data_IF_330072964700
#
_entry.id   IF_330072964700
#
_cell.length_a   1.000
_cell.length_b   1.000
_cell.length_c   1.000
_cell.angle_alpha   90.00
_cell.angle_beta   90.00
_cell.angle_gamma   90.00
#
_symmetry.space_group_name_H-M   'P 1'
#
loop_
_entity.id
_entity.type
_entity.pdbx_description
1 polymer ?
#
# COMPACT_ATOMS: atom_id res chain seq x y z
N UNK A 1 -20.49 4.54 -15.85
CA UNK A 1 -19.77 3.63 -16.59
C UNK A 1 -20.31 2.43 -16.08
N UNK A 2 -20.89 1.26 -17.03
CA UNK A 2 -21.51 0.04 -17.26
C UNK A 2 -20.88 -0.64 -15.90
N UNK A 3 -19.52 -0.88 -16.22
CA UNK A 3 -18.41 -2.00 -15.54
C UNK A 3 -18.44 -1.58 -14.06
N UNK A 4 -18.44 -0.53 -13.47
CA UNK A 4 -18.41 0.00 -12.09
C UNK A 4 -19.78 -0.49 -11.63
N UNK A 5 -20.90 -0.41 -12.20
CA UNK A 5 -22.58 -0.78 -11.26
C UNK A 5 -22.07 -2.02 -11.44
N UNK A 6 -21.79 -3.09 -12.31
CA UNK A 6 -22.23 -4.78 -12.26
C UNK A 6 -21.04 -4.70 -11.33
N UNK A 7 -20.08 -4.55 -11.13
CA UNK A 7 -19.28 -4.65 -9.75
C UNK A 7 -19.54 -4.35 -8.39
N UNK A 8 -20.50 -3.24 -8.71
CA UNK A 8 -21.15 -2.92 -7.32
C UNK A 8 -22.24 -3.96 -6.73
N UNK A 9 -22.85 -4.38 -7.96
CA UNK A 9 -24.06 -5.18 -7.80
C UNK A 9 -23.59 -6.50 -7.24
N UNK A 10 -22.63 -7.02 -7.79
CA UNK A 10 -21.41 -8.55 -7.70
C UNK A 10 -21.43 -8.55 -5.79
N UNK A 11 -20.77 -7.27 -5.62
CA UNK A 11 -20.20 -7.23 -4.34
C UNK A 11 -21.48 -6.57 -3.14
N UNK A 12 -22.69 -6.12 -3.39
CA UNK A 12 -23.73 -6.38 -2.48
C UNK A 12 -24.12 -7.54 -2.45
N UNK A 13 -24.28 -8.19 -3.30
CA UNK A 13 -24.93 -9.96 -3.31
C UNK A 13 -23.38 -10.70 -1.77
N UNK A 14 -22.67 -10.33 -2.64
CA UNK A 14 -21.13 -10.72 -1.71
C UNK A 14 -21.16 -10.33 0.02
N UNK A 15 -21.33 -9.40 -0.17
CA UNK A 15 -21.56 -8.92 1.47
C UNK A 15 -22.75 -9.30 2.11
N UNK A 16 -24.10 -9.73 0.94
CA UNK A 16 -25.18 -10.23 2.13
C UNK A 16 -24.52 -11.33 2.74
N UNK A 17 -24.20 -12.24 1.61
CA UNK A 17 -23.38 -13.89 2.11
C UNK A 17 -22.61 -13.74 3.25
N UNK A 18 -21.66 -13.03 3.36
CA UNK A 18 -20.73 -12.92 4.17
C UNK A 18 -20.98 -12.02 5.54
N UNK A 19 -21.40 -11.36 5.42
CA UNK A 19 -22.32 -10.54 6.69
C UNK A 19 -22.86 -10.96 7.69
N UNK A 20 -23.41 -12.64 7.53
CA UNK A 20 -23.79 -13.66 8.42
C UNK A 20 -22.82 -13.97 9.40
N UNK A 21 -21.03 -13.73 8.85
CA UNK A 21 -19.96 -14.63 9.45
C UNK A 21 -19.56 -13.79 11.01
N UNK A 22 -20.48 -12.82 11.07
CA UNK A 22 -19.91 -11.79 11.98
C UNK A 22 -18.44 -10.97 12.17
N UNK A 23 -17.73 -11.66 11.30
CA UNK A 23 -16.07 -11.14 11.38
C UNK A 23 -16.10 -10.38 9.43
N UNK A 24 -15.30 -9.51 9.84
CA UNK A 24 -14.83 -8.13 8.52
C UNK A 24 -13.85 -9.33 7.65
N UNK A 25 -13.94 -9.42 6.46
CA UNK A 25 -12.97 -10.61 5.44
C UNK A 25 -13.19 -9.53 4.42
N UNK A 26 -11.84 -10.05 3.77
CA UNK A 26 -12.15 -9.46 2.50
C UNK A 26 -12.40 -11.07 1.42
N UNK A 27 -13.68 -10.39 0.81
CA UNK A 27 -14.81 -11.00 0.14
C UNK A 27 -13.63 -10.67 -1.73
N UNK A 28 -13.08 -9.78 -1.76
CA UNK A 28 -12.96 -9.36 -3.19
C UNK A 28 -11.61 -8.40 -3.24
N UNK A 29 -10.61 -9.08 -4.19
CA UNK A 29 -9.49 -8.24 -4.14
C UNK A 29 -9.38 -8.04 -5.87
N UNK A 30 -9.21 -6.59 -6.21
CA UNK A 30 -9.29 -6.47 -7.72
C UNK A 30 -8.08 -5.40 -8.14
N UNK A 31 -7.45 -5.22 -9.18
CA UNK A 31 -6.07 -4.46 -9.57
C UNK A 31 -6.54 -4.05 -10.91
N UNK A 32 -5.96 -2.50 -10.69
CA UNK A 32 -6.36 -1.80 -11.86
C UNK A 32 -4.94 -1.04 -12.19
N UNK A 33 -4.47 -0.54 -13.19
CA UNK A 33 -3.36 0.52 -13.61
C UNK A 33 -3.92 2.04 -13.59
N UNK A 34 -3.23 2.53 -12.81
CA UNK A 34 -3.48 3.91 -12.44
C UNK A 34 -2.45 4.50 -12.66
N UNK A 35 -2.63 5.68 -13.32
CA UNK A 35 -1.36 6.70 -13.29
C UNK A 35 -1.49 7.33 -12.25
N UNK A 36 -0.48 7.75 -11.70
CA UNK A 36 -0.24 8.28 -9.97
C UNK A 36 1.14 9.38 -10.29
N UNK A 37 1.13 10.25 -9.36
CA UNK A 37 2.37 11.56 -9.71
C UNK A 37 2.99 10.93 -8.20
N UNK A 38 4.53 10.99 -8.40
CA UNK A 38 6.06 10.62 -7.68
C UNK A 38 5.77 11.90 -6.66
N UNK A 39 5.37 11.99 -5.62
CA UNK A 39 5.43 13.65 -5.07
C UNK A 39 6.45 13.45 -3.80
N UNK A 40 6.97 12.14 -3.20
CA UNK A 40 8.37 12.29 -2.54
C UNK A 40 9.34 11.18 -2.33
N UNK A 41 10.19 11.25 -1.63
CA UNK A 41 10.75 9.80 -1.64
C UNK A 41 11.71 10.17 -0.45
N UNK A 42 11.74 8.92 0.43
CA UNK A 42 12.88 8.80 1.64
C UNK A 42 13.51 7.89 2.03
N UNK A 43 14.77 7.80 2.41
CA UNK A 43 15.73 6.59 2.31
C UNK A 43 16.38 7.11 3.95
N UNK A 44 16.27 6.14 4.71
CA UNK A 44 17.54 5.63 6.08
C UNK A 44 18.19 4.51 5.81
N UNK A 45 19.53 5.04 5.87
CA UNK A 45 20.39 3.58 6.20
C UNK A 45 20.38 3.02 7.31
N UNK A 46 20.74 1.75 6.99
CA UNK A 46 21.09 0.90 8.30
C UNK A 46 21.39 1.63 9.56
N UNK A 47 21.02 1.43 10.62
CA UNK A 47 21.77 1.32 11.92
C UNK A 47 21.86 0.36 13.11
N UNK A 48 22.72 0.38 13.96
CA UNK A 48 22.56 -0.33 15.01
C UNK A 48 22.63 0.69 16.38
N UNK A 49 22.06 0.46 17.38
CA UNK A 49 21.57 0.95 18.99
C UNK A 49 21.86 0.21 19.94
N UNK A 50 23.36 0.40 20.64
CA UNK A 50 23.32 -0.01 21.90
C UNK A 50 22.57 -0.62 22.93
N UNK A 51 22.30 -1.55 23.53
CA UNK A 51 21.49 -1.12 24.66
C UNK A 51 22.16 -2.20 25.72
N UNK A 52 22.32 -1.39 27.24
CA UNK A 52 22.63 -2.11 28.29
C UNK A 52 21.34 -2.64 29.06
N UNK A 53 21.50 -3.20 30.10
CA UNK A 53 20.64 -4.11 30.91
C UNK A 53 21.27 -3.52 32.17
N UNK A 54 22.62 -3.19 32.06
CA UNK A 54 23.13 -2.83 33.35
C UNK A 54 24.42 -4.28 33.35
N UNK A 55 24.44 -5.58 32.68
CA UNK A 55 25.28 -6.20 32.65
C UNK A 55 25.95 -6.63 31.72
N UNK A 56 24.93 -6.68 30.04
CA UNK A 56 25.40 -6.39 29.00
C UNK A 56 24.53 -5.46 28.01
N UNK A 57 25.98 -5.42 27.43
CA UNK A 57 25.10 -4.55 25.80
C UNK A 57 24.69 -5.49 24.56
N UNK A 58 23.78 -5.22 24.61
CA UNK A 58 22.93 -6.23 22.78
C UNK A 58 22.84 -4.86 21.93
N UNK A 59 23.52 -5.12 20.87
CA UNK A 59 23.29 -4.38 19.43
C UNK A 59 21.97 -4.68 18.66
N UNK A 60 21.36 -3.65 18.79
CA UNK A 60 20.01 -3.73 18.11
C UNK A 60 19.97 -3.00 16.76
N UNK A 61 19.82 -3.51 15.51
CA UNK A 61 19.74 -3.51 14.17
C UNK A 61 18.48 -3.12 13.73
N UNK A 62 18.67 -2.06 12.80
CA UNK A 62 17.36 -1.60 12.37
C UNK A 62 18.04 -1.39 11.00
N UNK A 63 17.02 -2.15 9.91
CA UNK A 63 17.24 -2.21 8.40
C UNK A 63 17.13 -1.13 7.87
N UNK A 64 17.44 -0.40 6.84
CA UNK A 64 17.55 0.23 5.68
C UNK A 64 15.77 0.83 5.41
N UNK A 65 15.36 2.01 5.11
CA UNK A 65 14.36 2.43 4.69
C UNK A 65 14.60 2.83 3.72
N UNK A 66 13.45 2.49 2.57
CA UNK A 66 13.06 3.30 1.32
C UNK A 66 12.00 3.16 0.88
N UNK A 67 11.35 4.32 0.78
CA UNK A 67 10.20 4.73 0.45
C UNK A 67 9.73 5.49 -0.89
N UNK A 68 8.85 5.27 -1.58
CA UNK A 68 8.37 6.84 -2.49
C UNK A 68 6.77 6.66 -2.48
N UNK A 69 6.60 7.77 -2.28
CA UNK A 69 5.49 8.33 -1.73
C UNK A 69 4.53 8.79 -3.26
N UNK A 70 3.55 8.16 -4.12
CA UNK A 70 2.87 8.95 -4.67
C UNK A 70 1.50 9.10 -4.09
N UNK A 71 0.77 10.12 -4.79
CA UNK A 71 -0.51 10.66 -5.10
C UNK A 71 -1.26 10.20 -5.93
N UNK A 72 -2.74 9.43 -5.38
CA UNK A 72 -3.50 8.91 -6.81
C UNK A 72 -4.89 9.58 -6.10
N UNK A 73 -5.94 10.32 -6.43
CA UNK A 73 -6.89 11.00 -6.38
C UNK A 73 -7.11 11.48 -5.02
N UNK A 74 -6.15 12.43 -5.12
CA UNK A 74 -5.44 13.46 -3.78
C UNK A 74 -5.71 12.87 -2.58
N UNK A 75 -4.87 11.47 -2.58
CA UNK A 75 -4.61 10.41 -1.80
C UNK A 75 -2.97 9.99 -1.66
N UNK A 76 -2.13 9.70 -0.79
CA UNK A 76 -0.98 9.81 -0.65
C UNK A 76 -1.04 8.24 -0.23
N UNK A 77 0.14 7.35 -1.26
CA UNK A 77 0.23 5.87 -1.22
C UNK A 77 1.98 5.66 -0.46
N UNK A 78 2.34 5.19 0.17
CA UNK A 78 3.49 5.22 0.52
C UNK A 78 4.42 3.44 0.09
N UNK A 79 5.10 3.24 -1.18
CA UNK A 79 5.78 2.08 -1.65
C UNK A 79 7.13 1.88 -1.11
N UNK A 80 7.06 0.97 -0.06
CA UNK A 80 8.21 0.69 0.50
C UNK A 80 8.78 -0.57 -0.40
N UNK A 81 10.39 -0.07 -0.49
CA UNK A 81 11.50 -1.21 -1.35
C UNK A 81 12.53 -0.66 -2.17
N UNK A 82 13.87 -1.32 -1.71
CA UNK A 82 15.02 -0.69 -2.37
C UNK A 82 14.98 -0.79 -4.18
N UNK A 83 13.82 -1.77 -4.78
CA UNK A 83 13.87 -1.85 -5.51
C UNK A 83 13.32 -0.23 -6.59
N UNK A 84 12.06 -0.20 -6.34
CA UNK A 84 11.09 0.91 -6.62
C UNK A 84 11.67 2.18 -6.12
N UNK A 85 12.39 2.17 -4.90
CA UNK A 85 12.85 3.45 -4.79
C UNK A 85 14.61 4.15 -5.46
N UNK A 86 15.11 3.12 -5.74
CA UNK A 86 16.52 3.15 -6.81
C UNK A 86 16.15 3.30 -8.54
N UNK A 87 14.41 3.02 -8.90
CA UNK A 87 14.13 3.53 -9.96
C UNK A 87 13.69 4.81 -10.16
N UNK A 88 13.04 5.53 -8.95
CA UNK A 88 11.86 5.99 -8.93
C UNK A 88 11.97 7.35 -7.81
N UNK A 89 13.64 7.18 -7.43
CA UNK A 89 14.03 8.42 -6.12
C UNK A 89 14.21 9.66 -7.42
N UNK A 90 15.35 9.94 -7.98
CA UNK A 90 15.23 10.74 -8.65
C UNK A 90 13.58 11.24 -9.58
N UNK A 91 12.52 10.89 -9.92
CA UNK A 91 11.67 11.34 -10.21
C UNK A 91 10.45 11.83 -9.53
N UNK A 92 11.23 12.38 -8.55
CA UNK A 92 9.77 13.29 -7.92
C UNK A 92 9.54 14.26 -9.02
N UNK A 93 7.66 14.53 -9.07
CA UNK A 93 7.39 15.57 -9.97
C UNK A 93 6.67 14.63 -10.89
N UNK A 94 7.05 13.78 -11.09
CA UNK A 94 6.91 12.86 -12.38
C UNK A 94 5.69 11.89 -12.11
N UNK A 95 5.21 11.58 -13.66
CA UNK A 95 4.19 10.69 -12.98
C UNK A 95 4.67 9.19 -13.36
N UNK A 96 3.73 8.33 -13.12
CA UNK A 96 4.16 6.91 -13.54
C UNK A 96 3.04 5.85 -13.08
N UNK A 97 3.04 5.14 -13.85
CA UNK A 97 1.72 3.72 -14.14
C UNK A 97 2.08 3.15 -12.42
N UNK A 98 0.86 2.84 -11.64
CA UNK A 98 0.76 2.37 -10.36
C UNK A 98 -0.21 1.23 -10.72
N UNK A 99 -0.31 0.22 -9.65
CA UNK A 99 -1.15 -0.62 -9.79
C UNK A 99 -2.16 -0.45 -8.22
N UNK A 100 -2.80 -0.22 -8.33
CA UNK A 100 -3.93 -0.04 -7.66
C UNK A 100 -4.76 -1.43 -7.60
N UNK A 101 -4.28 -1.20 -5.84
CA UNK A 101 -5.11 -2.78 -5.26
C UNK A 101 -6.30 -2.45 -4.38
N UNK A 102 -7.86 -2.95 -4.97
CA UNK A 102 -8.44 -2.32 -4.28
C UNK A 102 -9.64 -3.93 -3.13
N UNK A 103 -9.11 -3.35 -1.69
CA UNK A 103 -9.92 -4.77 -1.51
C UNK A 103 -11.16 -4.55 -0.79
N UNK A 104 -12.14 -5.18 -0.88
CA UNK A 104 -13.70 -5.00 -0.65
C UNK A 104 -13.65 -6.28 0.44
N UNK A 105 -14.46 -5.88 1.96
CA UNK A 105 -14.44 -6.38 2.73
C UNK A 105 -15.77 -6.55 2.94
N UNK A 106 -16.70 -7.66 3.72
CA UNK A 106 -17.97 -7.90 3.70
C UNK A 106 -18.68 -7.00 4.76
N UNK A 107 -17.82 -6.70 5.73
CA UNK A 107 -18.91 -5.47 6.22
C UNK A 107 -18.57 -3.90 5.70
N UNK A 108 -18.46 -3.98 4.12
CA UNK A 108 -18.89 -2.93 3.61
C UNK A 108 -17.42 -1.78 3.19
N UNK A 109 -16.90 -2.30 4.17
CA UNK A 109 -15.61 -1.45 4.18
C UNK A 109 -14.39 -1.99 2.72
N UNK A 110 -14.17 -0.55 2.21
CA UNK A 110 -12.96 -0.93 1.02
C UNK A 110 -11.91 -0.04 1.72
N UNK A 111 -10.51 -0.76 0.99
CA UNK A 111 -9.77 -0.79 1.29
C UNK A 111 -8.36 -0.66 -0.27
N UNK A 112 -7.75 0.63 -0.27
CA UNK A 112 -7.01 1.22 -1.60
C UNK A 112 -5.65 0.76 -0.78
N UNK A 113 -4.42 0.05 -1.70
CA UNK A 113 -3.19 0.78 -2.24
C UNK A 113 -2.50 0.50 -3.22
N UNK A 114 -1.26 1.15 -3.28
CA UNK A 114 -0.67 0.93 -4.48
C UNK A 114 0.63 0.15 -4.21
N UNK A 115 0.16 -0.99 -4.82
CA UNK A 115 1.06 -2.04 -4.60
C UNK A 115 2.82 -1.97 -5.42
N UNK A 116 2.58 -1.67 -6.43
CA UNK A 116 3.83 -1.57 -7.40
C UNK A 116 3.72 -0.25 -8.29
N UNK A 117 4.50 0.37 -9.01
CA UNK A 117 5.08 1.14 -9.60
C UNK A 117 5.84 0.64 -11.40
N UNK A 118 5.41 1.27 -12.18
CA UNK A 118 5.74 0.61 -13.68
C UNK A 118 6.43 1.67 -14.17
#
# INVERSE_FOLDING_TARGET
MSVKSKMGAILAVALMIFSLSGCAKCIDTQYSTVEVKIVDEYYRGAYMIPVSDGKTIELISYPAVYEITVEYDNVDYVIDGSDTYVKYADKVGECADGMLETKNYDDGTVRYRITELN
#
